data_IF_312274327545
#
_entry.id   IF_312274327545
#
_cell.length_a   1.000
_cell.length_b   1.000
_cell.length_c   1.000
_cell.angle_alpha   90.00
_cell.angle_beta   90.00
_cell.angle_gamma   90.00
#
_symmetry.space_group_name_H-M   'P 1'
#
loop_
_entity.id
_entity.type
_entity.pdbx_description
1 polymer ?
#
# COMPACT_ATOMS: atom_id res chain seq x y z
N UNK A 1 -14.41 4.69 -14.58
CA UNK A 1 -14.99 3.55 -14.18
C UNK A 1 -14.12 2.20 -13.68
N UNK A 2 -13.87 2.61 -12.17
CA UNK A 2 -12.84 1.67 -11.58
C UNK A 2 -13.34 -0.37 -12.23
N UNK A 3 -12.53 -0.75 -12.46
CA UNK A 3 -12.72 -1.89 -12.91
C UNK A 3 -12.90 -3.04 -11.74
N UNK A 4 -13.73 -3.24 -11.07
CA UNK A 4 -13.70 -3.98 -10.00
C UNK A 4 -13.88 -5.52 -10.09
N UNK A 5 -12.86 -5.90 -10.69
CA UNK A 5 -12.32 -7.48 -11.01
C UNK A 5 -11.05 -8.28 -9.63
N UNK A 6 -11.78 -8.03 -8.63
CA UNK A 6 -11.08 -8.33 -7.63
C UNK A 6 -11.53 -9.65 -6.91
N UNK A 7 -11.05 -10.54 -6.98
CA UNK A 7 -11.44 -12.10 -6.21
C UNK A 7 -10.66 -12.49 -5.57
N UNK A 8 -10.72 -12.92 -3.91
CA UNK A 8 -9.96 -13.57 -3.11
C UNK A 8 -10.94 -14.72 -1.85
N UNK A 9 -10.21 -15.65 -1.45
CA UNK A 9 -11.22 -16.05 -0.44
C UNK A 9 -11.33 -15.14 0.73
N UNK A 10 -10.32 -14.24 0.61
CA UNK A 10 -10.20 -13.59 1.89
C UNK A 10 -11.29 -11.79 1.90
N UNK A 11 -12.43 -11.90 2.74
CA UNK A 11 -13.01 -10.77 2.19
C UNK A 11 -12.81 -9.16 2.45
N UNK A 12 -12.18 -9.29 4.09
CA UNK A 12 -11.05 -8.09 4.32
C UNK A 12 -10.19 -7.56 3.13
N UNK A 13 -9.58 -8.85 2.52
CA UNK A 13 -8.60 -8.32 1.68
C UNK A 13 -8.99 -7.34 0.18
N UNK A 14 -10.06 -8.13 -0.45
CA UNK A 14 -10.79 -7.52 -1.13
C UNK A 14 -11.10 -6.13 -1.15
N UNK A 15 -11.22 -5.81 0.03
CA UNK A 15 -12.26 -4.55 0.71
C UNK A 15 -10.81 -3.29 0.73
N UNK A 16 -10.26 -4.20 1.23
CA UNK A 16 -8.33 -3.12 1.33
C UNK A 16 -7.85 -2.70 -0.25
N UNK A 17 -8.03 -3.85 -1.08
CA UNK A 17 -7.72 -4.10 -2.57
C UNK A 17 -8.41 -2.85 -3.32
N UNK A 18 -9.75 -2.78 -2.32
CA UNK A 18 -10.77 -2.02 -3.36
C UNK A 18 -10.48 -0.37 -2.57
N UNK A 19 -9.77 0.14 -1.55
CA UNK A 19 -9.22 0.94 -1.11
C UNK A 19 -8.09 1.75 -1.83
N UNK A 20 -7.16 0.51 -2.39
CA UNK A 20 -6.22 0.84 -3.14
C UNK A 20 -6.57 1.33 -4.66
N UNK A 21 -7.44 0.50 -5.16
CA UNK A 21 -7.76 0.95 -6.16
C UNK A 21 -8.86 2.40 -6.32
N UNK A 22 -9.61 2.37 -5.52
CA UNK A 22 -10.46 3.76 -5.66
C UNK A 22 -9.62 4.86 -5.31
N UNK A 23 -8.82 5.27 -4.24
CA UNK A 23 -8.21 6.23 -3.31
C UNK A 23 -6.69 6.51 -4.19
N UNK A 24 -5.97 5.22 -4.79
CA UNK A 24 -4.52 5.29 -5.68
C UNK A 24 -5.11 5.85 -6.97
N UNK A 25 -6.43 5.89 -7.16
CA UNK A 25 -6.72 5.82 -9.08
C UNK A 25 -6.23 4.89 -9.96
N UNK A 26 -5.99 3.77 -9.06
CA UNK A 26 -5.06 2.26 -10.16
C UNK A 26 -6.46 1.26 -10.33
N UNK A 27 -6.18 1.23 -11.61
CA UNK A 27 -6.68 0.20 -11.99
C UNK A 27 -5.76 -1.15 -11.65
N UNK A 28 -6.92 -1.93 -10.67
CA UNK A 28 -6.41 -3.33 -10.26
C UNK A 28 -7.12 -4.56 -10.43
N UNK A 29 -6.84 -5.68 -11.50
CA UNK A 29 -7.47 -6.93 -11.73
C UNK A 29 -6.68 -7.92 -10.81
N UNK A 30 -7.41 -8.75 -9.86
CA UNK A 30 -6.56 -9.56 -9.13
C UNK A 30 -8.03 -10.82 -9.10
N UNK A 31 -7.15 -11.97 -9.33
CA UNK A 31 -8.00 -13.44 -9.03
C UNK A 31 -6.70 -14.02 -8.22
N UNK A 32 -7.24 -13.98 -7.16
CA UNK A 32 -6.27 -14.62 -5.89
C UNK A 32 -6.74 -16.19 -5.24
N UNK A 33 -6.29 -16.95 -5.59
CA UNK A 33 -6.52 -18.67 -5.52
C UNK A 33 -5.35 -18.93 -3.84
N UNK A 34 -6.07 -19.42 -2.72
CA UNK A 34 -4.94 -20.08 -2.17
C UNK A 34 -5.69 -20.90 -1.46
N UNK A 35 -3.98 -21.44 0.19
CA UNK A 35 -4.87 -22.48 0.84
C UNK A 35 -5.45 -21.51 1.92
N UNK A 36 -6.56 -21.78 2.12
CA UNK A 36 -7.10 -21.56 3.77
C UNK A 36 -7.11 -22.50 5.43
N UNK A 37 -6.63 -23.45 4.79
CA UNK A 37 -6.07 -24.72 5.65
C UNK A 37 -5.07 -24.17 6.60
N UNK A 38 -4.25 -23.27 6.39
CA UNK A 38 -2.83 -22.62 7.26
C UNK A 38 -3.37 -21.79 7.22
N UNK A 39 -4.54 -20.91 7.26
CA UNK A 39 -4.87 -19.65 7.29
C UNK A 39 -4.58 -18.79 6.37
N UNK A 40 -5.02 -17.43 6.69
CA UNK A 40 -4.89 -16.30 5.44
C UNK A 40 -3.78 -15.38 5.40
N UNK A 41 -2.28 -16.52 6.20
CA UNK A 41 -1.59 -15.36 6.35
C UNK A 41 -0.63 -15.22 4.95
N UNK A 42 -0.58 -17.00 4.48
CA UNK A 42 0.11 -16.89 2.81
C UNK A 42 -0.65 -16.37 1.88
N UNK A 43 -2.21 -16.25 1.26
CA UNK A 43 -3.03 -15.40 1.04
C UNK A 43 -2.65 -13.59 0.47
N UNK A 44 -2.37 -13.43 1.86
CA UNK A 44 -2.43 -12.04 1.93
C UNK A 44 -1.23 -11.40 2.06
N UNK A 45 0.18 -12.69 2.37
CA UNK A 45 1.69 -11.87 2.04
C UNK A 45 1.68 -12.00 0.36
N UNK A 46 1.50 -13.18 -0.36
CA UNK A 46 1.26 -13.43 -1.45
C UNK A 46 0.88 -12.50 -2.48
N UNK A 47 -0.08 -11.90 -1.92
CA UNK A 47 -0.58 -10.81 -2.46
C UNK A 47 0.02 -9.62 -2.86
N UNK A 48 0.70 -9.24 -1.09
CA UNK A 48 1.60 -7.82 -1.43
C UNK A 48 2.52 -8.04 -1.73
N UNK A 49 3.12 -9.06 -2.11
CA UNK A 49 4.06 -9.57 -2.53
C UNK A 49 4.21 -9.13 -4.34
N UNK A 50 3.28 -9.92 -4.93
CA UNK A 50 2.95 -9.61 -6.48
C UNK A 50 2.22 -8.20 -6.53
N UNK A 51 1.37 -7.60 -5.94
CA UNK A 51 1.57 -6.22 -5.98
C UNK A 51 2.42 -4.90 -5.68
N UNK A 52 3.35 -5.64 -4.79
CA UNK A 52 4.39 -4.74 -4.94
C UNK A 52 5.39 -4.53 -6.00
N UNK A 53 5.76 -6.36 -6.75
CA UNK A 53 6.61 -6.02 -7.80
C UNK A 53 5.52 -5.42 -9.06
N UNK A 54 4.29 -5.55 -8.95
CA UNK A 54 3.53 -5.08 -10.09
C UNK A 54 3.90 -3.66 -10.03
N UNK A 55 3.54 -3.24 -8.71
CA UNK A 55 3.88 -1.20 -8.89
C UNK A 55 5.23 -0.73 -9.24
N UNK A 56 6.47 -1.57 -8.74
CA UNK A 56 7.71 -1.53 -9.45
C UNK A 56 7.78 -1.65 -11.06
N UNK A 57 7.08 -2.50 -11.71
CA UNK A 57 6.91 -2.42 -12.63
C UNK A 57 6.35 -1.34 -13.35
N UNK A 58 5.65 -1.08 -13.38
CA UNK A 58 4.70 0.21 -13.50
C UNK A 58 5.06 1.33 -13.29
N UNK A 59 6.17 1.48 -12.09
CA UNK A 59 6.45 2.93 -12.17
C UNK A 59 8.12 2.94 -13.36
N UNK A 60 8.46 1.71 -14.24
CA UNK A 60 9.55 1.01 -14.85
C UNK A 60 11.16 2.22 -13.98
N UNK A 61 11.13 2.64 -15.10
CA UNK A 61 12.60 3.55 -14.58
C UNK A 61 12.62 5.30 -13.82
N UNK A 62 11.33 5.08 -13.28
CA UNK A 62 10.89 6.61 -12.35
C UNK A 62 11.46 7.55 -12.75
N UNK A 63 11.22 7.70 -13.95
CA UNK A 63 11.44 9.16 -14.70
C UNK A 63 10.22 10.05 -14.31
N UNK A 64 10.42 11.30 -14.30
CA UNK A 64 9.40 12.29 -14.33
C UNK A 64 8.50 12.20 -13.24
N UNK A 65 8.73 11.09 -12.12
CA UNK A 65 7.74 11.30 -11.20
C UNK A 65 8.14 12.19 -10.16
N UNK A 66 7.19 12.43 -9.24
CA UNK A 66 6.85 13.33 -8.09
C UNK A 66 8.33 12.29 -7.05
N UNK A 67 8.36 11.37 -7.16
CA UNK A 67 9.02 10.39 -6.34
C UNK A 67 8.51 10.46 -4.71
N UNK A 68 8.63 11.25 -4.29
CA UNK A 68 7.52 11.26 -2.57
C UNK A 68 6.72 12.07 -2.49
N UNK A 69 5.78 11.59 -1.12
CA UNK A 69 4.42 11.59 -0.69
C UNK A 69 4.01 11.26 0.01
N UNK A 70 3.16 11.88 0.83
CA UNK A 70 2.47 12.00 2.03
C UNK A 70 1.29 12.22 2.45
N UNK A 71 0.51 11.81 3.05
CA UNK A 71 -0.81 11.67 3.19
C UNK A 71 -1.35 11.46 4.46
N UNK A 72 -2.23 12.42 5.33
CA UNK A 72 -2.97 12.16 6.17
C UNK A 72 -3.97 11.84 6.27
N UNK A 73 -4.53 10.99 6.43
CA UNK A 73 -6.27 10.68 6.52
C UNK A 73 -6.59 9.70 7.41
N UNK A 74 -8.29 9.90 7.37
CA UNK A 74 -8.85 9.49 8.77
C UNK A 74 -9.97 8.35 7.91
N UNK A 75 -10.46 7.90 9.20
CA UNK A 75 -12.33 7.20 9.10
C UNK A 75 -12.32 7.15 10.08
N UNK A 76 -13.60 8.12 10.50
CA UNK A 76 -14.05 7.99 11.95
C UNK A 76 -13.56 8.37 12.67
N UNK A 77 -13.04 7.83 14.13
CA UNK A 77 -12.02 8.12 15.43
C UNK A 77 -10.53 7.62 14.88
N UNK A 78 -10.21 6.70 13.75
CA UNK A 78 -8.75 6.08 13.06
C UNK A 78 -8.12 7.31 12.13
N UNK A 79 -7.03 7.92 12.19
CA UNK A 79 -6.31 8.83 11.69
C UNK A 79 -4.85 7.84 11.74
N UNK A 80 -4.62 7.84 9.87
CA UNK A 80 -3.60 7.65 9.54
C UNK A 80 -2.59 8.54 9.52
N UNK A 81 -0.96 8.90 8.96
CA UNK A 81 -0.13 9.23 8.63
C UNK A 81 0.85 8.17 7.63
N UNK A 82 1.13 8.55 6.14
CA UNK A 82 2.35 7.49 5.30
C UNK A 82 2.75 8.51 4.51
N UNK A 83 4.04 8.58 4.75
CA UNK A 83 4.94 8.62 3.51
C UNK A 83 5.63 7.72 3.06
N UNK A 84 5.63 8.30 1.70
CA UNK A 84 6.42 7.26 0.45
C UNK A 84 7.25 7.67 -0.13
N UNK A 85 8.71 7.25 -0.48
CA UNK A 85 9.89 7.59 -1.06
C UNK A 85 9.78 6.54 -2.12
N UNK A 86 9.06 6.39 -3.29
CA UNK A 86 9.88 5.19 -4.55
C UNK A 86 11.21 5.43 -4.95
N UNK A 87 12.14 5.14 -4.30
CA UNK A 87 13.60 5.34 -4.02
C UNK A 87 14.05 4.03 -4.65
N UNK A 88 13.68 2.94 -4.90
CA UNK A 88 14.05 1.95 -5.98
C UNK A 88 14.63 1.00 -4.51
N UNK A 89 14.41 1.28 -3.24
CA UNK A 89 14.86 0.28 -2.10
C UNK A 89 13.84 0.27 -1.12
N UNK A 90 13.45 -1.35 -0.95
CA UNK A 90 12.26 -1.71 -0.16
C UNK A 90 12.97 -1.17 1.07
N UNK A 91 11.78 -0.42 1.89
CA UNK A 91 12.25 -0.11 3.57
C UNK A 91 11.11 0.10 4.07
N UNK A 92 10.75 -0.09 5.27
CA UNK A 92 9.41 0.04 6.05
C UNK A 92 9.02 0.60 7.46
N UNK A 93 8.83 1.19 7.93
CA UNK A 93 8.87 1.30 9.51
C UNK A 93 6.88 1.50 10.07
N UNK A 94 6.12 0.39 10.48
CA UNK A 94 5.00 0.51 10.19
C UNK A 94 4.51 0.54 11.68
N UNK A 95 3.83 1.54 11.97
CA UNK A 95 3.47 1.31 13.30
C UNK A 95 1.49 2.04 13.28
N UNK A 96 1.20 0.15 13.47
CA UNK A 96 -0.82 0.87 13.10
C UNK A 96 -1.30 0.39 14.76
N UNK A 97 -0.47 0.75 15.84
CA UNK A 97 -1.29 0.71 17.11
C UNK A 97 -0.57 -0.68 18.15
N UNK A 98 -1.24 -0.59 19.06
CA UNK A 98 -0.63 -2.16 19.87
C UNK A 98 -2.26 -2.59 19.74
N UNK A 99 -2.40 -3.50 18.70
CA UNK A 99 -3.70 -4.18 18.82
C UNK A 99 -3.68 -5.97 18.53
N UNK A 100 -4.94 -6.17 19.06
CA UNK A 100 -5.23 -7.82 18.88
C UNK A 100 -4.89 -8.24 17.06
N UNK A 101 -4.36 -9.53 17.77
CA UNK A 101 -5.38 -10.76 16.39
C UNK A 101 -6.06 -10.49 16.10
N UNK A 102 -7.29 -9.86 15.83
CA UNK A 102 -8.51 -10.50 15.70
C UNK A 102 -8.58 -9.99 13.86
N UNK A 103 -9.30 -11.36 13.38
CA UNK A 103 -10.04 -10.54 11.95
C UNK A 103 -9.50 -11.52 11.14
N UNK A 104 -9.65 -12.15 9.98
CA UNK A 104 -9.01 -12.31 8.47
C UNK A 104 -8.02 -12.10 8.32
N UNK A 105 -8.06 -10.77 8.64
CA UNK A 105 -7.08 -9.74 8.73
C UNK A 105 -6.56 -8.97 9.47
N UNK A 106 -5.99 -9.36 10.21
CA UNK A 106 -5.53 -8.22 11.57
C UNK A 106 -4.91 -7.53 11.66
N UNK A 107 -4.44 -6.51 12.14
CA UNK A 107 -3.30 -4.67 12.25
C UNK A 107 -1.66 -6.04 12.19
N UNK A 108 -1.73 -6.71 12.84
CA UNK A 108 -0.31 -7.47 12.73
C UNK A 108 -0.19 -8.31 10.92
N UNK A 109 -1.47 -8.97 10.59
CA UNK A 109 -1.21 -9.11 8.89
C UNK A 109 -1.17 -7.84 7.91
N UNK A 110 -1.35 -6.28 8.42
CA UNK A 110 -1.88 -5.37 7.96
C UNK A 110 0.02 -4.70 8.04
N UNK A 111 0.45 -4.97 9.37
CA UNK A 111 1.97 -4.83 9.19
C UNK A 111 2.74 -5.59 8.12
N UNK A 112 2.51 -7.12 8.16
CA UNK A 112 3.25 -7.77 7.13
C UNK A 112 2.63 -7.40 6.09
N UNK A 113 1.94 -7.40 5.80
CA UNK A 113 1.19 -6.63 3.65
C UNK A 113 2.43 -5.54 3.55
N UNK A 114 2.43 -4.38 4.35
CA UNK A 114 3.08 -3.04 3.98
C UNK A 114 4.28 -3.42 3.98
N UNK A 115 5.26 -4.37 5.05
CA UNK A 115 6.61 -4.76 5.07
C UNK A 115 7.19 -5.27 3.57
N UNK A 116 5.78 -6.85 3.08
CA UNK A 116 6.42 -7.49 1.92
C UNK A 116 5.74 -6.25 0.36
N UNK A 117 4.54 -5.56 0.97
CA UNK A 117 4.49 -5.14 -0.37
C UNK A 117 5.87 -3.62 -0.75
N UNK A 118 6.22 -3.04 0.34
CA UNK A 118 7.47 -1.84 0.42
C UNK A 118 8.39 -3.10 -0.04
N UNK A 119 9.14 -3.82 0.48
CA UNK A 119 10.35 -4.69 -0.25
C UNK A 119 10.35 -5.09 -1.87
N UNK A 120 9.03 -5.55 -1.94
CA UNK A 120 9.11 -5.74 -3.36
C UNK A 120 8.24 -4.81 -4.55
N UNK A 121 7.97 -3.86 -3.84
CA UNK A 121 7.75 -2.81 -4.46
C UNK A 121 9.04 -1.63 -4.49
N UNK A 122 9.94 -2.15 -3.71
CA UNK A 122 11.20 -1.49 -3.91
C UNK A 122 11.01 0.09 -3.56
N UNK A 123 10.33 0.15 -2.35
CA UNK A 123 9.76 1.86 -1.96
C UNK A 123 9.85 1.20 -0.11
N UNK A 124 10.62 3.20 0.39
CA UNK A 124 10.66 3.63 1.33
C UNK A 124 8.84 3.52 1.62
N UNK A 125 8.56 3.04 2.83
CA UNK A 125 7.28 3.46 3.55
C UNK A 125 7.50 4.22 5.15
N UNK A 126 7.11 4.82 5.25
CA UNK A 126 7.02 5.06 6.37
C UNK A 126 5.18 5.58 7.10
N UNK A 127 4.70 4.57 8.23
CA UNK A 127 3.22 4.74 8.90
C UNK A 127 3.04 4.65 9.78
N UNK A 128 2.07 5.55 10.07
CA UNK A 128 1.44 6.16 11.85
C UNK A 128 0.43 5.95 12.00
N UNK A 129 -0.40 4.84 12.78
CA UNK A 129 -1.57 5.77 13.44
C UNK A 129 -1.36 6.65 14.23
N UNK A 130 -2.22 7.75 14.40
CA UNK A 130 -2.19 8.86 15.17
C UNK A 130 -3.14 8.88 16.34
N UNK A 131 -3.96 8.36 15.60
CA UNK A 131 -5.54 7.82 16.71
C UNK A 131 -6.45 6.59 15.88
N UNK A 132 -6.81 5.99 16.53
CA UNK A 132 -7.92 4.52 16.51
C UNK A 132 -8.03 3.74 17.55
N UNK A 133 -8.97 3.27 17.47
CA UNK A 133 -9.82 1.64 18.51
C UNK A 133 -10.26 0.83 17.68
N UNK A 134 -10.76 1.21 16.72
CA UNK A 134 -11.55 0.30 16.09
C UNK A 134 -10.89 -0.59 14.87
N UNK A 135 -10.50 -2.14 15.03
CA UNK A 135 -9.33 -2.63 13.90
C UNK A 135 -9.51 -2.14 12.35
N UNK A 136 -10.87 -2.36 12.18
CA UNK A 136 -11.70 -1.97 10.84
C UNK A 136 -11.19 -0.78 10.36
N UNK A 137 -11.50 -0.09 11.33
CA UNK A 137 -10.94 1.80 10.99
C UNK A 137 -9.84 1.62 10.65
N UNK A 138 -8.93 1.42 11.54
CA UNK A 138 -7.31 1.77 11.70
C UNK A 138 -7.20 0.81 10.22
N UNK A 139 -7.64 -0.02 9.87
CA UNK A 139 -6.55 -0.84 9.00
C UNK A 139 -7.29 -0.22 7.53
N UNK A 140 -8.45 0.26 7.40
CA UNK A 140 -8.96 1.07 6.14
C UNK A 140 -8.86 2.70 5.85
N UNK A 141 -8.61 3.02 7.33
CA UNK A 141 -7.61 4.46 7.19
C UNK A 141 -6.65 4.35 6.73
N UNK A 142 -5.53 3.40 7.38
CA UNK A 142 -3.84 3.35 6.83
C UNK A 142 -4.17 2.98 5.46
N UNK A 143 -5.07 2.17 4.54
CA UNK A 143 -5.56 1.57 3.07
C UNK A 143 -5.61 2.52 2.09
N UNK A 144 -6.41 3.69 2.86
CA UNK A 144 -7.03 4.76 2.11
C UNK A 144 -5.99 5.91 1.90
N UNK A 145 -4.93 5.97 3.00
CA UNK A 145 -3.82 7.12 3.15
C UNK A 145 -2.86 7.09 2.59
N UNK A 146 -2.51 5.37 2.38
CA UNK A 146 -1.53 4.45 1.56
C UNK A 146 -1.66 4.67 -0.01
N UNK A 147 -2.71 4.56 0.04
CA UNK A 147 -2.67 4.96 -1.54
C UNK A 147 -3.02 6.24 -2.49
N UNK A 148 -3.55 7.23 -1.03
CA UNK A 148 -3.35 8.38 -1.98
C UNK A 148 -1.84 8.99 -1.78
N UNK A 149 -0.88 8.31 -0.65
CA UNK A 149 0.53 9.07 -0.59
C UNK A 149 1.16 8.34 -2.02
N UNK A 150 0.80 7.48 -2.05
CA UNK A 150 1.59 6.54 -3.78
C UNK A 150 1.28 6.95 -4.63
N UNK A 151 -0.19 7.26 -5.12
CA UNK A 151 -0.74 8.76 -6.12
C UNK A 151 0.04 9.68 -6.21
N UNK A 152 0.07 10.46 -5.37
CA UNK A 152 0.75 11.99 -4.91
C UNK A 152 2.54 11.14 -6.27
N UNK A 153 3.28 10.45 -4.90
CA UNK A 153 4.54 9.83 -5.10
C UNK A 153 4.52 9.32 -6.90
N UNK A 154 3.89 8.88 -7.27
CA UNK A 154 3.79 8.06 -8.83
C UNK A 154 3.39 8.90 -9.29
N UNK A 155 2.54 10.31 -9.27
CA UNK A 155 2.00 11.50 -9.74
C UNK A 155 3.58 12.20 -10.67
N UNK A 156 3.23 12.79 -12.39
CA UNK A 156 4.53 13.21 -13.10
C UNK A 156 4.30 14.98 -12.39
N UNK A 157 5.59 14.91 -12.39
CA UNK A 157 5.95 16.65 -12.09
C UNK A 157 6.88 17.26 -13.47
N UNK A 158 5.77 18.03 -14.23
CA UNK A 158 5.59 18.88 -15.46
C UNK A 158 6.99 19.35 -15.56
N UNK A 159 7.56 20.07 -14.01
CA UNK A 159 8.67 20.49 -14.27
C UNK A 159 10.02 19.47 -14.28
N UNK A 160 9.67 18.02 -14.47
CA UNK A 160 10.42 16.87 -14.37
C UNK A 160 10.79 15.99 -15.57
N UNK A 161 10.01 15.85 -16.79
CA UNK A 161 9.39 15.02 -17.06
C UNK A 161 10.55 14.22 -17.74
N UNK A 162 11.09 14.84 -17.77
CA UNK A 162 12.60 13.65 -18.60
C UNK A 162 14.02 13.45 -17.72
N UNK A 163 13.58 13.80 -16.27
CA UNK A 163 15.01 13.27 -15.61
C UNK A 163 14.17 12.60 -14.00
N UNK A 164 15.36 11.70 -14.12
CA UNK A 164 15.20 11.00 -12.26
C UNK A 164 15.36 11.70 -11.39
N UNK A 165 14.53 11.73 -10.80
CA UNK A 165 14.41 12.81 -9.43
C UNK A 165 15.16 12.64 -8.13
N UNK A 166 16.81 12.13 -8.84
CA UNK A 166 17.79 11.72 -7.94
C UNK A 166 18.57 12.57 -8.54
N UNK A 167 19.81 13.51 -6.50
CA UNK A 167 21.06 13.79 -6.94
C UNK A 167 21.98 13.01 -7.64
N UNK A 168 21.80 11.28 -7.38
CA UNK A 168 22.57 10.37 -8.22
C UNK A 168 22.28 10.17 -9.46
N UNK A 169 21.01 10.73 -10.45
CA UNK A 169 21.38 10.39 -11.58
C UNK A 169 20.64 9.02 -11.59
N UNK A 170 20.67 8.07 -10.66
CA UNK A 170 19.80 6.54 -10.61
C UNK A 170 18.25 6.51 -9.23
N UNK A 171 17.61 5.48 -9.18
CA UNK A 171 17.29 5.47 -8.40
C UNK A 171 17.05 3.83 -8.53
#
# INVERSE_FOLDING_TARGET
MCIRDRSSPVGMLNHMLDQIARHGLIDIKADIKGDLETGTHHIIEDTAIVLGMCIDEALGDRSGITRMGDKTCLLDEALCHVAIDLSGRGYSVINMGENDNEGEFSLDMGRHFYESLSANGRFGIHLRMLAGSNYHHILESSFKTFSRALREAASYDSRRIDSIPSTKGTL
#
